data_IF_061215290721
#
_entry.id   IF_061215290721
#
_cell.length_a   1.000
_cell.length_b   1.000
_cell.length_c   1.000
_cell.angle_alpha   90.00
_cell.angle_beta   90.00
_cell.angle_gamma   90.00
#
_symmetry.space_group_name_H-M   'P 1'
#
loop_
_entity.id
_entity.type
_entity.pdbx_description
1 polymer ?
#
# COMPACT_ATOMS: atom_id res chain seq x y z
N UNK A 1 74.06 23.07 5.36
CA UNK A 1 72.63 23.32 5.16
C UNK A 1 72.34 21.79 5.45
N UNK A 2 72.68 21.13 5.72
CA UNK A 2 72.29 20.00 6.24
C UNK A 2 71.14 19.08 7.40
N UNK A 3 71.58 19.59 8.53
CA UNK A 3 70.79 19.76 9.91
C UNK A 3 69.80 19.89 9.73
N UNK A 4 69.02 21.24 9.00
CA UNK A 4 67.29 21.50 8.94
C UNK A 4 66.54 20.68 8.20
N UNK A 5 67.18 19.28 7.64
CA UNK A 5 66.29 18.35 7.19
C UNK A 5 65.88 17.44 7.98
N UNK A 6 66.73 16.83 8.91
CA UNK A 6 66.57 15.88 9.75
C UNK A 6 65.76 15.93 11.00
N UNK A 7 65.45 16.95 11.43
CA UNK A 7 64.15 17.85 12.42
C UNK A 7 62.48 17.23 11.48
N UNK A 8 62.83 17.76 10.17
CA UNK A 8 61.09 18.09 9.52
C UNK A 8 61.56 16.18 9.06
N UNK A 9 61.69 15.37 8.93
CA UNK A 9 61.71 14.42 8.74
C UNK A 9 61.98 13.38 9.93
N UNK A 10 61.74 13.47 10.93
CA UNK A 10 61.44 13.02 12.24
C UNK A 10 60.01 13.51 12.45
N UNK A 11 59.81 14.59 12.16
CA UNK A 11 58.55 14.92 12.80
C UNK A 11 57.36 14.41 11.72
N UNK A 12 57.90 14.22 10.63
CA UNK A 12 57.31 13.41 9.66
C UNK A 12 56.94 12.51 10.09
N UNK A 13 57.76 11.26 10.50
CA UNK A 13 57.70 9.91 11.13
C UNK A 13 57.15 9.57 12.02
N UNK A 14 57.25 10.59 12.97
CA UNK A 14 56.46 10.72 14.61
C UNK A 14 55.10 10.71 13.86
N UNK A 15 54.85 11.63 13.03
CA UNK A 15 53.11 11.96 12.59
C UNK A 15 52.49 11.01 12.13
N UNK A 16 53.22 9.78 11.33
CA UNK A 16 53.18 8.58 10.29
C UNK A 16 53.14 7.54 11.44
N UNK A 17 53.48 7.21 12.65
CA UNK A 17 53.67 6.27 13.51
C UNK A 17 52.64 6.96 14.42
N UNK A 18 52.29 7.78 14.76
CA UNK A 18 50.97 8.78 15.73
C UNK A 18 49.53 8.32 15.00
N UNK A 19 49.62 8.42 13.50
CA UNK A 19 48.75 7.91 12.51
C UNK A 19 48.52 6.55 12.76
N UNK A 20 49.22 5.97 12.54
CA UNK A 20 49.31 4.38 12.30
C UNK A 20 48.74 3.57 13.68
N UNK A 21 49.49 4.37 15.07
CA UNK A 21 48.91 3.49 16.10
C UNK A 21 47.67 3.83 16.80
N UNK A 22 47.46 5.19 16.41
CA UNK A 22 45.46 5.49 16.23
C UNK A 22 44.87 4.38 15.46
N UNK A 23 44.90 4.59 14.34
CA UNK A 23 44.02 3.64 13.45
C UNK A 23 44.46 2.43 13.91
N UNK A 24 45.34 1.83 14.26
CA UNK A 24 45.46 0.62 14.64
C UNK A 24 44.90 0.12 16.39
N UNK A 25 44.69 0.77 17.20
CA UNK A 25 44.05 1.36 18.09
C UNK A 25 41.99 1.25 17.87
N UNK A 26 42.01 2.20 17.03
CA UNK A 26 40.77 2.10 16.74
C UNK A 26 40.08 0.93 16.23
N UNK A 27 40.92 0.38 15.68
CA UNK A 27 40.39 -1.55 14.56
C UNK A 27 40.36 -2.04 15.64
N UNK A 28 41.71 -2.15 16.55
CA UNK A 28 41.24 -3.02 17.65
C UNK A 28 40.45 -2.94 18.50
N UNK A 29 39.42 -1.83 19.17
CA UNK A 29 38.89 -1.34 19.78
C UNK A 29 37.35 -1.74 19.19
N UNK A 30 37.46 -1.71 17.47
CA UNK A 30 36.06 -1.62 16.42
C UNK A 30 35.96 -3.14 16.55
N UNK A 31 36.91 -3.94 16.81
CA UNK A 31 36.93 -5.80 16.45
C UNK A 31 37.00 -6.14 18.09
N UNK A 32 37.21 -5.30 19.14
CA UNK A 32 37.23 -6.59 20.73
C UNK A 32 36.01 -5.55 21.40
N UNK A 33 35.62 -4.44 21.01
CA UNK A 33 34.24 -3.91 21.54
C UNK A 33 33.04 -4.15 21.25
N UNK A 34 32.94 -4.58 20.15
CA UNK A 34 32.37 -4.39 18.84
C UNK A 34 31.23 -6.42 19.00
N UNK A 35 32.67 -7.19 19.33
CA UNK A 35 32.08 -8.32 19.45
C UNK A 35 31.05 -8.62 20.41
N UNK A 36 30.74 -7.96 21.78
CA UNK A 36 30.34 -8.55 23.19
C UNK A 36 28.93 -7.42 23.33
N UNK A 37 28.18 -7.43 22.67
CA UNK A 37 26.93 -6.97 23.36
C UNK A 37 26.12 -6.95 22.11
N UNK A 38 24.88 -8.03 22.03
CA UNK A 38 23.84 -8.20 21.50
C UNK A 38 23.20 -7.17 21.98
N UNK A 39 23.29 -6.41 21.92
CA UNK A 39 21.97 -5.16 21.40
C UNK A 39 21.58 -5.90 20.25
N UNK A 40 20.31 -6.25 20.13
CA UNK A 40 19.35 -6.44 19.42
C UNK A 40 19.36 -5.56 18.13
N UNK A 41 20.42 -5.92 17.13
CA UNK A 41 20.18 -4.90 16.63
C UNK A 41 18.81 -5.08 15.74
N UNK A 42 18.27 -4.12 14.97
CA UNK A 42 16.89 -3.75 14.24
C UNK A 42 17.49 -5.69 13.34
N UNK A 43 16.48 -6.51 13.24
CA UNK A 43 16.75 -7.71 12.03
C UNK A 43 17.36 -6.53 10.92
N UNK A 44 18.35 -6.79 10.36
CA UNK A 44 19.12 -6.52 8.98
C UNK A 44 18.40 -7.68 7.98
N UNK A 45 16.99 -7.05 7.35
CA UNK A 45 16.18 -7.10 6.38
C UNK A 45 16.71 -6.89 5.26
N UNK A 46 18.23 -7.46 5.13
CA UNK A 46 18.96 -7.46 3.66
C UNK A 46 18.66 -8.31 2.75
N UNK A 47 18.17 -7.86 1.44
CA UNK A 47 17.97 -8.87 0.20
C UNK A 47 19.09 -9.80 0.59
N UNK A 48 18.75 -10.96 0.51
CA UNK A 48 19.94 -12.03 0.70
C UNK A 48 20.19 -12.70 2.55
N UNK A 49 19.61 -12.01 3.70
CA UNK A 49 19.68 -12.65 4.76
C UNK A 49 18.43 -14.19 4.73
N UNK A 50 18.46 -15.49 4.70
CA UNK A 50 18.09 -16.53 4.46
C UNK A 50 16.96 -16.87 4.97
N UNK A 51 15.88 -16.36 5.00
CA UNK A 51 14.98 -16.49 5.34
C UNK A 51 13.95 -17.32 4.14
N UNK A 52 14.12 -18.63 3.81
CA UNK A 52 13.48 -19.34 2.92
C UNK A 52 12.07 -19.29 3.07
N UNK A 53 11.17 -19.00 2.95
CA UNK A 53 9.46 -19.29 3.21
C UNK A 53 9.58 -20.38 2.31
N UNK A 54 9.11 -21.71 3.00
CA UNK A 54 8.91 -22.84 2.66
C UNK A 54 7.53 -23.07 2.13
N UNK A 55 7.40 -23.18 1.05
CA UNK A 55 5.64 -22.92 0.15
C UNK A 55 4.48 -24.15 0.35
N UNK A 56 5.42 -25.22 0.75
CA UNK A 56 4.92 -26.18 1.17
C UNK A 56 4.56 -25.81 2.97
N UNK A 57 4.70 -25.03 3.69
CA UNK A 57 4.56 -25.01 5.29
C UNK A 57 3.11 -24.78 5.55
N UNK A 58 2.29 -25.52 6.13
CA UNK A 58 1.25 -25.09 6.96
C UNK A 58 0.79 -23.39 6.86
N UNK A 59 0.24 -23.37 6.08
CA UNK A 59 -0.62 -21.92 6.36
C UNK A 59 -2.08 -22.04 7.53
N UNK A 60 -1.59 -21.46 8.75
CA UNK A 60 -2.38 -21.79 9.77
C UNK A 60 -2.69 -20.04 10.29
N UNK A 61 -1.37 -19.10 10.03
CA UNK A 61 -1.62 -17.65 10.35
C UNK A 61 -2.88 -16.79 9.58
N UNK A 62 -3.85 -16.33 10.18
CA UNK A 62 -4.88 -15.46 9.78
C UNK A 62 -4.40 -14.08 9.29
N UNK A 63 -4.22 -13.60 8.46
CA UNK A 63 -4.46 -12.10 8.02
C UNK A 63 -5.15 -11.41 8.26
N UNK A 64 -4.37 -9.84 9.67
CA UNK A 64 -6.00 -8.94 10.30
C UNK A 64 -6.70 -8.00 8.54
N UNK A 65 -6.20 -8.11 7.62
CA UNK A 65 -6.48 -7.39 6.86
C UNK A 65 -7.51 -8.04 5.81
N UNK A 66 -7.46 -9.00 5.34
CA UNK A 66 -8.45 -10.29 4.33
C UNK A 66 -8.68 -11.96 5.04
N UNK A 67 -8.11 -11.50 6.57
CA UNK A 67 -8.11 -13.44 6.70
C UNK A 67 -7.22 -14.08 6.14
N UNK A 68 -6.61 -14.11 5.19
CA UNK A 68 -6.29 -14.92 3.88
C UNK A 68 -4.76 -16.12 4.73
N UNK A 69 -4.74 -16.78 5.09
CA UNK A 69 -3.92 -17.90 5.56
C UNK A 69 -2.59 -17.83 5.30
N UNK A 70 -1.63 -17.74 5.55
CA UNK A 70 -0.13 -17.79 5.50
C UNK A 70 0.41 -18.65 6.56
N UNK A 71 1.91 -18.76 6.56
CA UNK A 71 2.86 -19.74 6.93
C UNK A 71 3.01 -18.78 8.38
N UNK A 72 3.64 -19.24 9.21
CA UNK A 72 4.42 -18.61 10.49
C UNK A 72 5.36 -17.83 10.37
N UNK A 73 6.08 -18.38 8.78
CA UNK A 73 7.46 -17.59 8.42
C UNK A 73 7.31 -16.29 7.86
N UNK A 74 5.96 -16.17 7.21
CA UNK A 74 5.62 -14.99 6.52
C UNK A 74 4.79 -14.57 7.85
N UNK A 75 4.15 -14.78 8.51
CA UNK A 75 3.80 -14.11 9.70
C UNK A 75 4.65 -13.77 10.89
N UNK A 76 5.42 -13.54 10.73
CA UNK A 76 6.72 -13.47 11.21
C UNK A 76 7.50 -12.00 10.93
N UNK A 77 7.29 -12.07 9.24
CA UNK A 77 7.66 -10.75 8.42
C UNK A 77 6.85 -9.44 8.55
N UNK A 78 5.64 -9.77 8.67
CA UNK A 78 4.29 -8.68 8.64
C UNK A 78 3.96 -8.00 9.93
N UNK A 79 4.32 -9.26 11.22
CA UNK A 79 3.45 -8.38 12.32
C UNK A 79 4.53 -7.66 12.89
N UNK A 80 6.16 -7.47 12.13
CA UNK A 80 6.60 -6.47 12.66
C UNK A 80 6.94 -5.04 11.89
N UNK A 81 5.90 -5.07 11.16
CA UNK A 81 5.76 -3.92 10.45
C UNK A 81 4.45 -3.08 10.61
N UNK A 82 3.71 -2.10 10.13
CA UNK A 82 2.56 -1.17 9.82
C UNK A 82 2.13 -1.73 8.48
N UNK A 83 0.80 -1.60 7.85
CA UNK A 83 0.23 -1.30 6.49
C UNK A 83 0.77 -0.11 6.33
N UNK A 84 1.53 -0.56 5.02
CA UNK A 84 1.72 0.41 3.62
C UNK A 84 0.65 0.52 2.82
N UNK A 85 0.28 1.99 2.86
CA UNK A 85 -0.55 2.45 2.04
C UNK A 85 -0.02 3.08 0.81
N UNK A 86 -0.41 2.72 -0.46
CA UNK A 86 0.02 3.30 -1.81
C UNK A 86 -0.44 4.09 -2.73
N UNK A 87 -0.40 5.29 -3.40
CA UNK A 87 -1.00 6.11 -4.10
C UNK A 87 -0.81 5.18 -5.83
N UNK A 88 -1.54 4.49 -6.34
CA UNK A 88 -1.14 3.85 -7.73
C UNK A 88 -1.87 4.57 -8.72
N UNK A 89 -1.22 5.10 -10.18
CA UNK A 89 -1.86 5.64 -10.98
C UNK A 89 -3.09 4.46 -11.79
N UNK A 90 -4.26 5.41 -12.28
CA UNK A 90 -4.43 3.98 -13.44
C UNK A 90 -4.99 4.73 -14.30
N UNK A 91 -4.00 6.01 -15.01
CA UNK A 91 -4.62 6.61 -16.30
C UNK A 91 -3.66 5.86 -17.61
N UNK A 92 -4.60 5.75 -18.64
CA UNK A 92 -4.52 5.00 -19.19
C UNK A 92 -2.81 4.48 -20.02
N UNK A 93 -1.98 5.38 -20.37
CA UNK A 93 -0.80 5.58 -20.44
C UNK A 93 0.17 4.60 -19.64
N UNK A 94 -0.13 4.68 -18.25
CA UNK A 94 0.83 4.08 -17.63
C UNK A 94 0.44 2.83 -16.58
N UNK A 95 -0.64 2.19 -17.87
CA UNK A 95 -0.74 0.93 -17.84
C UNK A 95 -0.01 -0.33 -18.00
N UNK A 96 0.38 -1.54 -17.78
CA UNK A 96 0.10 -2.16 -16.53
C UNK A 96 0.82 -1.54 -15.42
N UNK A 97 0.16 -1.13 -14.59
CA UNK A 97 0.81 -0.89 -13.27
C UNK A 97 1.67 -2.01 -12.53
N UNK A 98 2.54 -1.56 -11.67
CA UNK A 98 3.33 -2.72 -11.03
C UNK A 98 2.89 -2.84 -9.53
N UNK A 99 2.88 -4.15 -8.63
CA UNK A 99 2.52 -4.37 -7.42
C UNK A 99 1.04 -4.52 -7.16
N UNK A 100 -0.03 -4.55 -7.91
CA UNK A 100 -1.51 -4.68 -7.71
C UNK A 100 -1.81 -5.98 -7.06
N UNK A 101 -1.08 -6.49 -7.80
CA UNK A 101 -1.79 -8.34 -7.16
C UNK A 101 -1.16 -8.72 -5.97
N UNK A 102 0.08 -8.05 -5.61
CA UNK A 102 0.21 -8.16 -3.97
C UNK A 102 -0.05 -7.53 -2.96
N UNK A 103 -1.45 -6.50 -2.89
CA UNK A 103 -1.72 -6.10 -2.73
C UNK A 103 -3.07 -6.91 -1.11
N UNK A 104 -3.25 -6.62 -0.39
CA UNK A 104 -4.24 -7.07 0.31
C UNK A 104 -5.35 -6.60 0.01
N UNK A 105 -5.26 -5.48 0.17
CA UNK A 105 -6.98 -4.65 -0.26
C UNK A 105 -6.45 -3.46 -1.30
N UNK A 106 -7.24 -3.35 -2.30
CA UNK A 106 -7.36 -1.86 -3.09
C UNK A 106 -8.65 -1.41 -2.98
N UNK A 107 -8.53 0.37 -3.07
CA UNK A 107 -9.49 1.42 -3.21
C UNK A 107 -9.15 2.20 -4.69
N UNK A 108 -10.34 2.18 -5.36
CA UNK A 108 -10.64 2.81 -6.69
C UNK A 108 -11.37 3.61 -6.28
N UNK A 109 -11.30 4.69 -7.20
CA UNK A 109 -12.41 5.98 -6.75
C UNK A 109 -11.74 7.04 -7.95
N UNK A 110 -12.95 7.58 -8.38
CA UNK A 110 -12.42 8.92 -9.30
C UNK A 110 -11.11 10.08 -8.84
N UNK A 111 -10.00 10.58 -9.27
CA UNK A 111 -9.52 11.28 -9.11
C UNK A 111 -10.03 12.52 -9.38
N UNK A 112 -9.81 12.50 -11.10
CA UNK A 112 -10.20 13.58 -11.61
C UNK A 112 -10.29 13.41 -13.03
N UNK A 113 -11.44 14.41 -13.38
CA UNK A 113 -11.93 14.18 -15.13
C UNK A 113 -12.04 12.61 -15.62
N UNK A 114 -12.69 12.10 -14.68
CA UNK A 114 -13.44 10.94 -15.07
C UNK A 114 -12.25 9.30 -14.57
N UNK A 115 -10.82 10.10 -14.32
CA UNK A 115 -9.59 9.22 -14.11
C UNK A 115 -9.68 8.54 -12.86
N UNK A 116 -9.45 7.31 -12.65
CA UNK A 116 -9.69 6.49 -11.64
C UNK A 116 -8.13 6.52 -11.01
N UNK A 117 -8.12 6.15 -9.40
CA UNK A 117 -6.58 5.75 -9.15
C UNK A 117 -6.73 5.20 -8.17
N UNK A 118 -6.18 3.97 -7.59
CA UNK A 118 -5.52 3.51 -6.97
C UNK A 118 -5.51 3.94 -5.17
N UNK A 119 -5.99 3.12 -4.23
CA UNK A 119 -4.91 3.23 -3.12
C UNK A 119 -4.85 1.60 -2.78
N UNK A 120 -3.47 1.26 -2.79
CA UNK A 120 -3.28 -0.46 -2.39
C UNK A 120 -2.96 -0.54 -1.36
N UNK A 121 -3.15 -1.05 -0.49
CA UNK A 121 -2.80 -1.79 0.84
C UNK A 121 -1.84 -2.38 0.94
N UNK A 122 -0.64 -2.69 1.38
CA UNK A 122 0.29 -3.88 1.71
C UNK A 122 0.35 -4.04 3.37
N UNK A 123 0.00 -5.46 3.09
CA UNK A 123 0.60 -5.69 4.72
C UNK A 123 1.21 -7.37 4.31
N UNK A 124 0.01 -8.38 4.49
CA UNK A 124 0.72 -9.86 4.48
C UNK A 124 1.23 -10.62 3.40
N UNK A 125 0.33 -9.72 2.40
CA UNK A 125 0.62 -11.01 1.10
C UNK A 125 2.00 -10.25 0.23
N UNK A 126 2.85 -8.92 0.68
CA UNK A 126 3.90 -8.47 0.34
C UNK A 126 5.03 -9.10 1.19
N UNK A 127 5.15 -10.43 1.51
CA UNK A 127 6.28 -11.09 2.60
C UNK A 127 7.66 -11.23 1.80
N UNK A 128 7.57 -10.78 -0.03
CA UNK A 128 8.63 -10.58 -0.54
C UNK A 128 8.91 -8.73 -1.05
N UNK A 129 9.81 -8.19 -1.73
CA UNK A 129 10.38 -7.26 -1.74
C UNK A 129 8.87 -6.63 -3.18
N UNK A 130 8.05 -5.74 -3.07
CA UNK A 130 7.14 -5.53 -4.35
C UNK A 130 7.60 -3.96 -4.57
N UNK A 131 8.04 -4.35 -6.37
CA UNK A 131 8.32 -2.66 -7.16
C UNK A 131 6.30 -2.48 -7.21
N UNK A 132 6.42 -1.04 -6.50
CA UNK A 132 5.11 -0.53 -6.44
C UNK A 132 4.92 1.03 -7.49
N UNK A 133 3.92 0.89 -8.21
CA UNK A 133 3.37 2.37 -8.75
C UNK A 133 3.09 2.17 -10.20
N UNK A 134 2.75 3.06 -11.24
CA UNK A 134 3.66 4.75 -10.98
C UNK A 134 2.95 5.02 -9.91
N UNK A 135 3.69 5.31 -8.94
CA UNK A 135 3.19 6.10 -7.55
C UNK A 135 2.72 7.23 -7.85
N UNK A 136 1.62 8.09 -6.97
CA UNK A 136 0.79 9.33 -7.53
C UNK A 136 0.27 10.19 -6.43
N UNK A 137 -0.42 11.43 -6.94
CA UNK A 137 -0.62 12.33 -5.84
C UNK A 137 -1.63 11.91 -4.82
N UNK A 138 -1.54 11.93 -3.64
CA UNK A 138 -2.77 12.25 -2.67
C UNK A 138 -3.71 13.06 -3.07
N UNK A 139 -4.84 12.66 -2.50
CA UNK A 139 -6.30 12.97 -2.80
C UNK A 139 -7.39 12.63 -1.05
N UNK A 140 -7.67 13.84 -0.41
CA UNK A 140 -8.72 13.66 0.62
C UNK A 140 -9.74 12.54 1.07
N UNK A 141 -10.13 12.07 -0.45
CA UNK A 141 -11.10 10.95 0.06
C UNK A 141 -10.01 9.62 0.54
N UNK A 142 -8.79 9.42 0.02
CA UNK A 142 -8.06 8.10 0.08
C UNK A 142 -7.23 8.16 1.60
N UNK A 143 -6.95 9.32 1.84
CA UNK A 143 -6.54 9.22 3.29
C UNK A 143 -7.40 8.77 4.29
N UNK A 144 -8.80 8.82 4.03
CA UNK A 144 -10.05 8.67 5.10
C UNK A 144 -9.71 7.10 5.11
N UNK A 145 -9.30 6.20 3.72
CA UNK A 145 -9.80 5.52 3.90
C UNK A 145 -7.88 4.71 4.00
N UNK A 146 -7.23 4.99 3.66
CA UNK A 146 -5.50 5.00 4.21
C UNK A 146 -6.30 4.81 5.99
N UNK A 147 -6.88 5.62 6.64
CA UNK A 147 -7.08 6.09 8.16
C UNK A 147 -7.76 4.80 8.76
N UNK A 148 -8.52 3.84 8.24
CA UNK A 148 -8.94 2.59 8.69
C UNK A 148 -8.10 1.75 8.86
N UNK A 149 -6.69 2.12 8.39
CA UNK A 149 -5.44 0.40 9.28
C UNK A 149 -4.56 1.03 9.71
N UNK A 150 -5.43 1.25 11.37
CA UNK A 150 -4.66 1.74 12.62
C UNK A 150 -4.34 2.96 12.88
N UNK A 151 -3.84 2.81 13.79
CA UNK A 151 -2.67 4.21 14.53
C UNK A 151 -1.93 4.73 13.48
N UNK A 152 -2.06 5.71 12.38
CA UNK A 152 -0.63 5.82 11.75
C UNK A 152 -0.04 5.17 10.44
N UNK A 153 -1.07 4.63 9.31
CA UNK A 153 -1.17 3.67 8.80
C UNK A 153 0.31 4.01 7.75
N UNK A 154 1.10 3.76 7.08
CA UNK A 154 2.11 4.38 6.23
C UNK A 154 1.30 5.03 5.04
N UNK A 155 1.51 6.28 4.71
CA UNK A 155 1.11 6.76 3.16
C UNK A 155 1.94 7.46 1.86
N UNK A 156 2.14 6.42 1.21
CA UNK A 156 2.67 6.80 0.05
C UNK A 156 2.55 7.21 -0.65
N UNK A 157 3.39 8.21 -1.40
CA UNK A 157 2.34 9.40 -2.63
C UNK A 157 3.51 10.32 -3.31
N UNK A 158 3.39 10.65 -4.28
CA UNK A 158 4.19 11.88 -4.81
C UNK A 158 2.74 13.57 -4.78
N UNK A 159 3.53 13.99 -3.90
CA UNK A 159 2.44 15.28 -4.10
C UNK A 159 1.21 14.87 -3.66
N UNK A 160 0.61 16.30 -3.57
CA UNK A 160 -0.89 15.99 -3.85
C UNK A 160 -1.43 17.41 -4.01
N UNK A 161 -3.20 17.24 -4.31
CA UNK A 161 -3.75 18.51 -4.19
C UNK A 161 -3.50 19.35 -3.06
N UNK A 162 -2.95 20.73 -3.49
CA UNK A 162 -2.61 21.70 -2.31
C UNK A 162 -3.47 23.25 -3.09
N UNK A 163 -4.13 22.94 -3.53
CA UNK A 163 -5.13 24.34 -3.56
C UNK A 163 -5.90 24.49 -2.28
N UNK A 164 -5.68 25.93 -1.96
CA UNK A 164 -6.47 26.06 -0.38
C UNK A 164 -8.23 25.85 -0.72
N UNK A 165 -8.23 24.85 0.01
CA UNK A 165 -10.30 24.55 0.29
C UNK A 165 -10.25 22.96 0.83
N UNK A 166 -10.94 22.54 0.47
CA UNK A 166 -11.50 21.39 1.01
C UNK A 166 -11.35 19.92 0.32
N UNK A 167 -10.50 20.21 -1.17
CA UNK A 167 -9.46 19.67 -1.88
C UNK A 167 -8.16 19.28 -0.80
N UNK A 168 -7.96 20.33 -0.60
CA UNK A 168 -6.17 20.71 0.18
C UNK A 168 -5.72 18.94 0.33
N UNK A 169 -5.10 18.14 -0.12
CA UNK A 169 -4.67 17.05 0.45
C UNK A 169 -3.28 17.00 1.26
N UNK A 170 -2.49 17.97 0.70
CA UNK A 170 -1.45 17.93 1.34
C UNK A 170 -1.69 18.96 2.71
N UNK A 171 -2.30 19.68 2.91
CA UNK A 171 -3.10 20.87 4.35
C UNK A 171 -3.66 19.44 5.14
N UNK A 172 -4.23 18.60 4.98
CA UNK A 172 -4.91 17.64 5.33
C UNK A 172 -4.34 16.35 6.01
N UNK A 173 -3.37 16.19 5.17
CA UNK A 173 -2.23 15.45 6.05
C UNK A 173 -1.25 16.13 7.57
N UNK A 174 -1.15 17.41 6.88
CA UNK A 174 -0.65 17.81 8.52
C UNK A 174 -1.77 18.35 9.47
N UNK A 175 -3.07 18.27 9.18
CA UNK A 175 -4.14 18.30 9.93
C UNK A 175 -4.11 16.78 10.85
N UNK A 176 -3.99 15.70 9.93
CA UNK A 176 -4.22 14.48 10.35
C UNK A 176 -2.79 14.10 11.44
N UNK A 177 -1.58 15.42 11.10
CA UNK A 177 -0.91 15.10 12.23
C UNK A 177 0.19 14.28 11.49
N UNK A 178 -0.31 13.46 10.41
CA UNK A 178 0.69 12.39 9.33
C UNK A 178 2.33 13.10 9.58
N UNK A 179 2.18 14.38 9.26
CA UNK A 179 3.83 14.87 8.97
C UNK A 179 4.92 14.97 10.31
N UNK A 180 4.02 15.03 11.37
CA UNK A 180 4.65 14.80 13.00
C UNK A 180 4.91 13.88 13.40
N UNK A 181 3.65 12.34 13.32
CA UNK A 181 4.33 11.26 13.17
C UNK A 181 5.14 10.88 12.08
N UNK A 182 5.38 11.21 11.21
CA UNK A 182 5.72 10.62 10.38
C UNK A 182 5.90 9.29 9.65
N UNK A 183 4.37 9.58 9.44
CA UNK A 183 3.90 8.28 8.50
C UNK A 183 3.83 8.87 7.12
N UNK A 184 3.89 10.40 6.84
CA UNK A 184 3.68 10.49 5.49
C UNK A 184 5.05 10.64 4.91
N UNK A 185 4.83 9.49 3.59
CA UNK A 185 5.96 8.70 2.80
C UNK A 185 5.83 9.62 1.44
N UNK A 186 5.70 10.93 1.80
CA UNK A 186 5.93 12.01 0.62
C UNK A 186 6.97 11.44 0.05
N UNK A 187 7.00 11.83 -1.71
CA UNK A 187 7.96 11.12 -2.42
C UNK A 187 9.07 12.85 -2.54
N UNK A 188 8.76 13.82 -2.52
CA UNK A 188 9.32 14.87 -2.30
C UNK A 188 9.99 15.40 -1.22
N UNK A 189 10.04 14.78 0.38
CA UNK A 189 10.66 14.52 1.51
C UNK A 189 11.61 13.49 1.42
N UNK A 190 11.15 12.59 1.15
CA UNK A 190 12.22 10.89 1.39
C UNK A 190 13.02 11.24 0.09
N UNK A 191 12.69 11.16 -1.31
CA UNK A 191 13.52 11.38 -2.48
C UNK A 191 13.99 9.67 -2.97
N UNK A 192 15.49 9.86 -4.05
CA UNK A 192 16.34 8.98 -4.08
C UNK A 192 16.94 8.01 -3.01
N UNK A 193 17.65 6.88 -2.44
CA UNK A 193 17.07 5.65 -3.62
C UNK A 193 15.69 5.18 -3.47
N UNK A 194 14.99 5.79 -2.43
CA UNK A 194 13.75 5.30 -2.06
C UNK A 194 12.37 4.97 -3.07
N UNK A 195 12.69 6.52 -3.96
CA UNK A 195 11.56 6.69 -5.09
C UNK A 195 12.53 7.06 -6.19
N UNK A 196 12.34 6.34 -7.16
CA UNK A 196 12.77 6.65 -8.50
C UNK A 196 12.57 6.58 -9.52
N UNK A 197 12.34 7.16 -10.85
CA UNK A 197 11.67 7.31 -12.33
C UNK A 197 12.51 6.23 -13.05
N UNK A 198 11.64 5.27 -13.21
CA UNK A 198 11.88 4.50 -14.72
C UNK A 198 10.95 4.73 -15.86
N UNK A 199 11.82 5.68 -16.88
CA UNK A 199 10.85 5.99 -18.26
C UNK A 199 11.03 4.64 -18.89
N UNK A 200 11.33 3.33 -18.92
CA UNK A 200 11.57 2.17 -19.72
C UNK A 200 10.28 1.30 -18.66
N UNK A 201 10.37 1.30 -18.31
CA UNK A 201 9.47 0.03 -17.25
C UNK A 201 8.24 -0.36 -17.87
N UNK A 202 7.50 0.80 -18.47
CA UNK A 202 6.00 0.30 -19.16
C UNK A 202 6.35 -0.50 -20.54
N UNK A 203 7.51 -0.44 -21.01
CA UNK A 203 7.70 -0.69 -22.54
C UNK A 203 7.75 0.57 -23.51
N UNK A 204 7.22 1.70 -23.58
CA UNK A 204 6.61 2.56 -24.19
C UNK A 204 6.92 4.03 -23.70
N UNK A 205 6.73 4.81 -24.86
CA UNK A 205 7.52 6.39 -23.95
C UNK A 205 6.19 6.43 -23.33
N UNK A 206 6.42 7.51 -22.01
CA UNK A 206 5.21 7.90 -21.48
C UNK A 206 5.29 9.22 -21.10
N UNK A 207 4.35 10.45 -20.14
CA UNK A 207 5.08 11.26 -19.84
C UNK A 207 5.57 11.37 -17.81
N UNK A 208 6.10 12.03 -18.05
CA UNK A 208 6.88 11.94 -16.96
C UNK A 208 6.54 11.59 -15.24
N UNK A 209 4.97 12.34 -15.29
CA UNK A 209 4.09 12.01 -14.07
C UNK A 209 3.82 9.90 -14.23
N UNK A 210 4.00 9.60 -15.24
CA UNK A 210 3.92 8.45 -15.21
C UNK A 210 5.39 7.04 -14.87
N UNK A 211 6.60 7.70 -14.14
CA UNK A 211 7.30 7.10 -14.26
C UNK A 211 8.33 6.91 -12.77
N UNK A 212 7.41 7.58 -11.68
CA UNK A 212 7.99 6.97 -10.41
C UNK A 212 6.88 5.66 -9.75
N UNK A 213 8.37 4.92 -9.28
CA UNK A 213 8.48 3.89 -8.50
C UNK A 213 9.16 4.12 -6.70
N UNK A 214 8.71 3.29 -6.72
CA UNK A 214 9.27 2.65 -4.94
C UNK A 214 9.31 0.82 -4.86
N UNK A 215 9.56 0.52 -4.06
CA UNK A 215 9.34 -0.86 -3.45
C UNK A 215 8.84 -1.10 -1.95
N UNK A 216 8.32 -1.72 -1.79
CA UNK A 216 7.52 -2.12 -0.29
C UNK A 216 8.83 -1.78 0.45
N UNK A 217 9.54 -2.81 0.39
CA UNK A 217 10.43 -2.71 1.55
C UNK A 217 11.48 -1.87 1.74
N UNK A 218 11.86 -0.58 0.95
CA UNK A 218 12.37 0.52 1.07
C UNK A 218 11.31 1.58 1.67
N UNK A 219 10.15 1.65 1.25
CA UNK A 219 8.96 2.27 2.30
C UNK A 219 8.71 2.17 3.87
N UNK A 220 8.85 0.56 4.25
CA UNK A 220 8.99 0.56 5.27
C UNK A 220 10.23 0.16 6.35
N UNK A 221 11.69 0.20 5.53
CA UNK A 221 12.81 0.84 5.40
C UNK A 221 13.09 2.33 6.38
N UNK A 222 12.02 3.52 5.21
CA UNK A 222 11.77 4.88 5.97
C UNK A 222 11.33 4.86 6.82
N UNK A 223 9.88 4.25 7.00
CA UNK A 223 9.21 3.69 8.44
C UNK A 223 9.78 3.08 9.51
N UNK A 224 10.85 2.48 9.54
CA UNK A 224 11.36 1.85 10.92
C UNK A 224 12.49 3.20 10.83
N UNK A 225 13.33 3.09 10.50
CA UNK A 225 14.19 4.68 10.43
C UNK A 225 13.28 6.09 11.21
N UNK A 226 11.83 5.76 11.07
CA UNK A 226 11.50 7.13 11.83
C UNK A 226 10.81 6.18 13.07
N UNK A 227 11.08 5.28 13.68
CA UNK A 227 10.31 4.19 14.60
C UNK A 227 9.00 4.11 14.61
N UNK A 228 8.47 3.87 13.36
CA UNK A 228 7.03 2.99 13.02
C UNK A 228 7.31 1.87 12.28
N UNK A 229 7.14 1.13 13.19
CA UNK A 229 7.59 -0.30 13.02
C UNK A 229 5.92 -1.01 13.02
N UNK A 230 5.71 -2.20 13.96
CA UNK A 230 4.20 -3.13 14.46
C UNK A 230 3.79 -2.05 15.65
N UNK A 231 5.06 -1.46 16.20
CA UNK A 231 4.80 -0.18 17.55
C UNK A 231 5.10 0.95 16.85
N UNK A 232 4.95 2.21 17.66
CA UNK A 232 5.65 3.39 17.54
C UNK A 232 7.08 3.43 18.13
N UNK A 233 7.31 4.86 18.50
CA UNK A 233 8.42 4.69 19.46
C UNK A 233 7.92 4.98 21.36
N UNK A 234 6.46 5.72 21.22
CA UNK A 234 6.19 5.06 22.44
C UNK A 234 5.56 3.74 22.67
N UNK A 235 5.91 2.64 22.31
CA UNK A 235 5.81 1.28 22.15
C UNK A 235 3.74 0.73 21.66
N UNK A 236 3.10 1.71 21.30
CA UNK A 236 1.95 1.59 20.69
C UNK A 236 1.60 0.68 19.67
N UNK A 237 1.02 -0.06 19.65
CA UNK A 237 0.74 -1.02 18.08
C UNK A 237 -0.37 -0.50 17.68
N UNK A 238 0.33 -0.24 16.19
CA UNK A 238 -0.35 0.42 15.78
C UNK A 238 -2.27 -0.37 15.09
N UNK A 239 -2.36 -1.69 15.37
CA UNK A 239 -3.77 -2.25 15.55
C UNK A 239 -4.39 -2.35 16.84
N UNK A 240 -3.75 -1.40 17.70
CA UNK A 240 -4.41 -1.18 19.30
C UNK A 240 -6.02 -0.60 18.81
N UNK A 241 -6.22 0.10 18.11
CA UNK A 241 -7.81 0.17 17.72
C UNK A 241 -8.21 -0.29 16.62
N UNK A 242 -7.54 -0.98 15.80
CA UNK A 242 -7.67 -1.81 14.60
C UNK A 242 -9.19 -2.54 14.57
N UNK A 243 -10.02 -2.53 13.76
CA UNK A 243 -11.63 -3.66 14.06
C UNK A 243 -11.13 -4.39 12.54
N UNK A 244 -11.60 -5.87 12.42
CA UNK A 244 -10.94 -6.65 11.96
C UNK A 244 -12.42 -7.28 10.90
N UNK A 245 -12.22 -7.34 9.72
CA UNK A 245 -14.23 -7.64 9.10
C UNK A 245 -14.10 -9.10 9.92
N UNK A 246 -15.17 -9.84 9.40
CA UNK A 246 -15.37 -11.14 10.34
C UNK A 246 -14.92 -11.98 8.04
N UNK A 247 -14.56 -12.63 8.50
CA UNK A 247 -14.38 -13.79 7.55
C UNK A 247 -14.56 -15.47 7.56
N UNK A 248 -14.54 -15.84 6.29
CA UNK A 248 -15.18 -17.00 6.03
C UNK A 248 -14.30 -17.77 5.00
N UNK A 249 -14.37 -19.04 5.01
CA UNK A 249 -14.01 -19.64 4.07
C UNK A 249 -15.05 -19.74 2.93
N UNK A 250 -14.36 -20.21 1.71
CA UNK A 250 -14.75 -20.11 0.28
C UNK A 250 -15.84 -21.59 0.43
N UNK A 251 -16.73 -20.86 -0.58
CA UNK A 251 -18.03 -22.11 -0.81
C UNK A 251 -17.49 -23.34 -1.44
N UNK A 252 -18.28 -23.99 -1.13
CA UNK A 252 -17.56 -25.19 -2.24
C UNK A 252 -18.45 -25.32 -3.52
N UNK A 253 -17.63 -25.72 -4.32
CA UNK A 253 -17.81 -25.43 -5.84
C UNK A 253 -19.26 -26.00 -6.40
N UNK A 254 -20.58 -26.71 -5.60
CA UNK A 254 -21.72 -27.14 -6.16
C UNK A 254 -22.77 -25.79 -5.36
N UNK A 255 -21.88 -24.89 -4.07
CA UNK A 255 -22.92 -24.10 -3.58
C UNK A 255 -22.23 -22.46 -3.97
N UNK A 256 -21.41 -22.43 -4.94
CA UNK A 256 -21.07 -21.27 -5.51
C UNK A 256 -22.09 -20.79 -6.70
N UNK A 257 -22.45 -19.33 -6.39
CA UNK A 257 -23.60 -18.65 -7.61
C UNK A 257 -23.25 -18.96 -8.60
N UNK A 258 -24.07 -18.20 -9.73
CA UNK A 258 -23.72 -18.06 -11.32
C UNK A 258 -23.63 -16.50 -11.61
N UNK A 259 -23.42 -15.47 -10.47
CA UNK A 259 -23.35 -13.97 -11.03
C UNK A 259 -21.61 -14.18 -11.75
N UNK A 260 -21.78 -14.39 -12.93
CA UNK A 260 -20.62 -14.29 -13.90
C UNK A 260 -19.56 -13.14 -14.63
N UNK A 261 -20.62 -12.24 -14.21
CA UNK A 261 -20.03 -10.94 -14.71
C UNK A 261 -20.38 -9.75 -14.28
N UNK A 262 -19.79 -8.70 -13.45
CA UNK A 262 -20.05 -7.43 -12.64
C UNK A 262 -19.40 -6.48 -13.85
N UNK A 263 -20.42 -5.49 -14.15
CA UNK A 263 -19.98 -4.85 -15.38
C UNK A 263 -20.75 -3.46 -15.02
N UNK A 264 -19.75 -2.34 -14.70
CA UNK A 264 -19.85 -0.61 -14.24
C UNK A 264 -19.08 0.41 -14.87
N UNK A 265 -19.19 1.91 -14.48
CA UNK A 265 -18.54 2.90 -14.77
C UNK A 265 -18.42 3.66 -13.39
N UNK A 266 -17.83 4.31 -13.45
CA UNK A 266 -17.71 5.31 -12.40
C UNK A 266 -17.96 6.75 -12.65
N UNK A 267 -18.19 7.21 -14.32
CA UNK A 267 -18.79 8.17 -14.74
C UNK A 267 -19.09 7.19 -16.12
N UNK A 268 -19.56 7.59 -17.00
CA UNK A 268 -20.36 7.38 -18.24
C UNK A 268 -20.00 8.02 -19.45
N UNK A 269 -18.39 9.02 -19.26
CA UNK A 269 -17.80 9.86 -20.48
C UNK A 269 -16.75 9.09 -20.96
N UNK A 270 -16.09 7.90 -20.09
CA UNK A 270 -14.77 7.67 -20.30
C UNK A 270 -14.72 6.09 -20.35
N UNK A 271 -14.75 5.47 -21.55
CA UNK A 271 -14.45 4.00 -21.72
C UNK A 271 -13.60 3.88 -21.38
N UNK A 272 -12.65 3.80 -21.34
CA UNK A 272 -10.88 3.70 -20.63
C UNK A 272 -11.01 2.88 -19.46
N UNK A 273 -11.79 3.91 -18.29
CA UNK A 273 -12.19 3.27 -17.23
C UNK A 273 -13.53 2.56 -16.97
N UNK A 274 -14.22 2.26 -18.17
CA UNK A 274 -15.33 1.11 -17.67
C UNK A 274 -14.69 -0.24 -16.77
N UNK A 275 -15.46 -0.70 -15.86
CA UNK A 275 -14.76 -1.32 -15.40
C UNK A 275 -16.06 -3.03 -15.60
N UNK A 276 -14.85 -4.30 -15.62
CA UNK A 276 -15.66 -5.38 -15.72
C UNK A 276 -14.70 -6.20 -14.93
N UNK A 277 -15.28 -6.88 -14.35
CA UNK A 277 -14.81 -8.21 -13.19
C UNK A 277 -15.98 -9.53 -13.43
N UNK A 278 -15.35 -10.08 -13.83
CA UNK A 278 -15.17 -12.08 -14.59
C UNK A 278 -15.15 -12.97 -13.30
N UNK A 279 -15.96 -13.47 -12.77
CA UNK A 279 -15.80 -14.64 -12.42
C UNK A 279 -15.76 -16.10 -12.99
N UNK A 280 -14.46 -16.34 -12.18
CA UNK A 280 -14.09 -17.67 -12.64
C UNK A 280 -14.37 -18.23 -11.10
N UNK A 281 -15.76 -19.20 -11.57
CA UNK A 281 -16.22 -20.51 -10.53
C UNK A 281 -15.54 -21.34 -9.52
N UNK A 282 -14.16 -22.15 -10.75
CA UNK A 282 -13.57 -22.85 -10.22
C UNK A 282 -12.59 -22.39 -9.33
N UNK A 283 -11.95 -21.40 -9.29
CA UNK A 283 -10.81 -20.50 -8.60
C UNK A 283 -11.30 -20.28 -7.45
N UNK A 284 -12.69 -19.55 -7.46
CA UNK A 284 -13.49 -18.69 -6.84
C UNK A 284 -12.65 -17.23 -6.49
N UNK A 285 -12.46 -16.20 -7.74
CA UNK A 285 -12.10 -15.34 -7.84
C UNK A 285 -12.50 -14.64 -8.94
N UNK A 286 -12.47 -13.35 -9.02
CA UNK A 286 -12.67 -12.36 -10.35
C UNK A 286 -12.12 -11.53 -10.52
N UNK A 287 -11.69 -11.76 -11.70
CA UNK A 287 -10.63 -11.18 -12.79
C UNK A 287 -10.90 -9.87 -13.28
N UNK A 288 -10.05 -8.73 -13.00
CA UNK A 288 -10.57 -7.76 -13.35
C UNK A 288 -9.95 -7.71 -14.92
N UNK A 289 -10.46 -6.61 -15.75
CA UNK A 289 -10.69 -5.97 -16.94
C UNK A 289 -11.42 -4.39 -16.44
N UNK A 290 -10.50 -3.68 -17.31
CA UNK A 290 -10.12 -2.31 -17.18
C UNK A 290 -10.25 -1.87 -18.50
N UNK A 291 -11.13 -0.86 -19.10
CA UNK A 291 -11.29 -0.16 -20.47
C UNK A 291 -11.34 -1.53 -21.48
N UNK A 292 -12.02 -2.39 -21.29
CA UNK A 292 -12.09 -3.89 -22.28
C UNK A 292 -10.76 -4.56 -22.51
N UNK A 293 -9.77 -4.01 -21.69
CA UNK A 293 -8.41 -5.00 -21.80
C UNK A 293 -8.45 -5.70 -20.19
N UNK A 294 -7.64 -6.61 -20.61
CA UNK A 294 -7.42 -7.67 -19.21
C UNK A 294 -6.52 -6.53 -18.44
N UNK A 295 -6.60 -6.24 -16.87
CA UNK A 295 -6.03 -5.16 -15.92
C UNK A 295 -4.50 -6.76 -15.64
N UNK A 296 -3.56 -6.21 -15.80
CA UNK A 296 -2.28 -6.78 -15.52
C UNK A 296 -1.51 -6.36 -14.19
N UNK A 297 -0.39 -7.12 -13.73
CA UNK A 297 0.45 -6.28 -13.05
C UNK A 297 1.68 -7.14 -14.01
N UNK A 298 2.40 -5.64 -14.24
CA UNK A 298 3.62 -5.71 -14.73
C UNK A 298 4.65 -6.73 -13.88
N UNK A 299 4.84 -6.94 -12.91
CA UNK A 299 5.69 -7.45 -11.90
C UNK A 299 5.83 -8.87 -12.39
N UNK A 300 4.65 -9.09 -12.72
CA UNK A 300 4.04 -11.10 -12.64
C UNK A 300 3.60 -11.24 -14.29
N UNK A 301 2.87 -10.03 -14.70
CA UNK A 301 2.35 -10.19 -16.09
C UNK A 301 1.04 -10.76 -16.32
N UNK A 302 0.58 -11.21 -14.59
CA UNK A 302 -0.31 -12.06 -14.19
C UNK A 302 -1.63 -10.60 -14.37
N UNK A 303 -2.63 -11.28 -14.84
CA UNK A 303 -4.34 -10.89 -14.65
C UNK A 303 -4.82 -10.56 -13.03
N UNK A 304 -4.91 -9.03 -12.90
CA UNK A 304 -5.38 -9.06 -11.24
C UNK A 304 -6.74 -10.02 -10.77
N UNK A 305 -6.39 -10.48 -10.25
CA UNK A 305 -7.69 -10.80 -9.34
C UNK A 305 -7.95 -11.02 -8.00
N UNK A 306 -9.02 -11.19 -7.17
CA UNK A 306 -9.66 -11.19 -6.26
C UNK A 306 -10.35 -12.06 -5.31
N UNK A 307 -10.77 -11.99 -4.42
CA UNK A 307 -11.81 -13.05 -3.49
C UNK A 307 -13.27 -12.53 -3.31
N UNK A 308 -13.03 -10.87 -3.11
CA UNK A 308 -14.15 -10.05 -2.75
C UNK A 308 -14.10 -8.82 -3.59
N UNK A 309 -15.26 -8.73 -4.34
CA UNK A 309 -15.57 -7.26 -5.15
C UNK A 309 -16.53 -6.67 -4.35
N UNK A 310 -16.26 -5.15 -3.76
CA UNK A 310 -17.05 -4.70 -3.24
C UNK A 310 -17.36 -3.13 -4.10
N UNK A 311 -18.67 -2.83 -4.25
CA UNK A 311 -18.70 -1.60 -5.28
C UNK A 311 -19.34 -0.80 -3.72
N UNK A 312 -18.95 0.45 -3.47
CA UNK A 312 -19.65 1.35 -2.36
C UNK A 312 -20.05 2.42 -2.99
N UNK A 313 -21.29 2.59 -3.13
CA UNK A 313 -21.68 3.94 -3.34
C UNK A 313 -21.96 5.08 -2.59
N UNK A 314 -21.03 6.45 -2.83
CA UNK A 314 -20.97 7.21 -2.44
C UNK A 314 -20.79 8.56 -3.04
N UNK A 315 -21.71 9.55 -1.95
CA UNK A 315 -21.67 10.72 -2.23
C UNK A 315 -20.45 11.73 -3.15
N UNK A 316 -20.78 11.56 -4.34
CA UNK A 316 -19.79 12.48 -5.05
C UNK A 316 -19.81 13.93 -4.76
N UNK A 317 -19.12 14.89 -5.13
CA UNK A 317 -18.88 15.98 -5.00
C UNK A 317 -18.12 16.96 -6.04
N UNK A 318 -18.49 17.60 -6.86
CA UNK A 318 -17.50 17.63 -8.02
C UNK A 318 -17.74 18.00 -9.31
N UNK A 319 -16.64 18.92 -10.15
CA UNK A 319 -15.70 19.51 -9.50
C UNK A 319 -16.13 20.60 -8.72
N UNK A 320 -15.14 21.01 -7.82
CA UNK A 320 -15.10 21.92 -6.90
C UNK A 320 -13.91 22.80 -7.02
N UNK A 321 -13.25 23.06 -7.83
CA UNK A 321 -12.06 23.86 -8.35
C UNK A 321 -12.04 24.03 -9.69
N UNK A 322 -10.99 24.95 -10.22
CA UNK A 322 -10.53 25.28 -11.12
C UNK A 322 -9.79 23.68 -12.17
N UNK A 323 -8.98 23.19 -11.20
CA UNK A 323 -8.32 21.85 -11.23
C UNK A 323 -9.05 20.56 -11.98
N UNK A 324 -10.34 20.85 -11.27
CA UNK A 324 -11.32 19.89 -11.15
C UNK A 324 -11.52 18.40 -10.46
N UNK A 325 -11.21 19.06 -9.26
CA UNK A 325 -10.95 18.12 -7.95
C UNK A 325 -12.30 17.76 -7.15
N UNK A 326 -12.44 16.72 -7.07
CA UNK A 326 -14.01 15.84 -6.48
C UNK A 326 -13.57 15.68 -5.33
N UNK A 327 -14.54 15.26 -3.87
CA UNK A 327 -14.74 14.92 -2.94
C UNK A 327 -15.77 13.62 -3.02
N UNK A 328 -14.99 13.19 -1.88
CA UNK A 328 -16.22 11.65 -1.70
C UNK A 328 -17.04 11.63 0.14
N UNK A 329 -18.13 11.95 0.16
CA UNK A 329 -18.06 11.63 1.37
C UNK A 329 -18.02 10.31 2.33
N UNK A 330 -16.68 10.35 2.86
CA UNK A 330 -16.12 8.71 3.84
C UNK A 330 -16.61 8.13 4.49
N UNK A 331 -17.75 9.85 5.62
CA UNK A 331 -18.25 9.17 6.30
C UNK A 331 -19.74 8.92 6.71
N UNK A 332 -20.73 8.56 7.20
CA UNK A 332 -21.99 7.93 7.17
C UNK A 332 -22.31 6.60 6.83
N UNK A 333 -23.28 6.44 5.85
CA UNK A 333 -23.90 5.60 5.32
C UNK A 333 -24.56 5.56 3.90
N UNK A 334 -24.57 4.10 3.33
CA UNK A 334 -24.60 4.35 1.92
C UNK A 334 -24.91 2.36 1.22
N UNK A 335 -25.23 2.78 0.23
CA UNK A 335 -25.29 1.10 -0.13
C UNK A 335 -24.30 0.71 -0.72
N UNK A 336 -24.54 -0.58 -0.75
CA UNK A 336 -23.30 -1.14 -1.00
C UNK A 336 -23.73 -2.77 -1.81
N UNK A 337 -23.19 -3.04 -2.88
CA UNK A 337 -23.13 -4.39 -3.27
C UNK A 337 -21.57 -5.26 -3.35
N UNK A 338 -21.67 -6.73 -2.51
CA UNK A 338 -20.45 -7.43 -2.23
C UNK A 338 -20.42 -8.40 -3.18
N UNK A 339 -19.81 -9.00 -3.88
CA UNK A 339 -19.44 -9.79 -4.88
C UNK A 339 -18.68 -10.73 -3.78
N UNK A 340 -18.83 -12.20 -3.84
CA UNK A 340 -18.15 -13.02 -3.53
C UNK A 340 -18.87 -14.96 -4.10
N UNK A 341 -17.96 -15.63 -3.72
CA UNK A 341 -18.65 -16.88 -4.68
C UNK A 341 -19.05 -17.24 -5.39
N UNK A 342 -19.82 -16.09 -6.34
CA UNK A 342 -19.93 -16.38 -7.50
C UNK A 342 -21.92 -15.64 -6.95
N UNK A 343 -21.37 -14.61 -5.77
CA UNK A 343 -22.98 -14.26 -5.52
C UNK A 343 -22.98 -12.82 -5.31
N UNK A 344 -23.86 -12.28 -5.57
CA UNK A 344 -23.88 -10.82 -5.62
C UNK A 344 -25.14 -10.73 -3.87
N UNK A 345 -24.42 -9.42 -3.09
CA UNK A 345 -25.09 -9.75 -1.45
C UNK A 345 -25.56 -8.02 -1.31
N UNK A 346 -27.07 -7.48 -1.75
CA UNK A 346 -27.20 -6.36 -1.32
C UNK A 346 -27.15 -5.94 -0.01
N UNK A 347 -26.16 -5.03 0.24
CA UNK A 347 -26.35 -4.53 1.39
C UNK A 347 -25.89 -2.40 1.59
N UNK A 348 -25.52 -2.31 2.50
CA UNK A 348 -25.02 -1.11 3.18
C UNK A 348 -23.73 -1.23 3.93
N UNK A 349 -23.01 0.14 3.45
CA UNK A 349 -22.08 0.66 4.33
C UNK A 349 -21.78 1.63 5.29
N UNK A 350 -21.56 1.24 6.88
CA UNK A 350 -21.67 2.38 7.15
C UNK A 350 -19.59 2.52 7.68
N UNK A 351 -19.72 3.97 8.05
CA UNK A 351 -18.49 4.21 8.43
C UNK A 351 -18.79 5.64 9.42
N UNK A 352 -18.24 5.21 10.91
CA UNK A 352 -18.76 6.57 11.81
C UNK A 352 -17.72 7.81 11.80
N UNK A 353 -16.43 7.70 11.77
CA UNK A 353 -15.43 8.26 11.79
C UNK A 353 -14.45 8.43 10.88
N UNK A 354 -13.67 8.89 10.57
CA UNK A 354 -12.38 9.21 9.72
C UNK A 354 -11.34 7.41 10.21
N UNK A 355 -11.46 7.47 11.20
CA UNK A 355 -10.40 6.36 11.70
C UNK A 355 -11.56 4.72 11.78
N UNK A 356 -12.18 4.90 12.01
CA UNK A 356 -13.20 4.18 11.95
C UNK A 356 -13.25 3.00 10.76
N UNK A 357 -12.88 1.40 10.65
CA UNK A 357 -13.21 0.44 10.25
C UNK A 357 -14.66 0.61 9.16
N UNK A 358 -14.74 0.70 8.37
CA UNK A 358 -15.66 0.46 7.49
C UNK A 358 -16.41 -0.87 7.68
N UNK A 359 -18.03 -0.93 7.97
CA UNK A 359 -18.53 -2.34 8.27
C UNK A 359 -19.70 -2.17 7.11
N UNK A 360 -20.12 -3.62 6.48
CA UNK A 360 -20.46 -3.88 5.42
C UNK A 360 -21.35 -5.06 6.32
N UNK A 361 -22.74 -4.68 5.97
CA UNK A 361 -23.86 -5.62 6.36
C UNK A 361 -25.07 -5.78 5.40
N UNK A 362 -25.75 -7.18 5.14
CA UNK A 362 -26.86 -7.31 4.60
C UNK A 362 -28.15 -6.50 5.13
N UNK A 363 -29.34 -7.24 4.11
CA UNK A 363 -30.61 -6.58 4.18
C UNK A 363 -31.10 -6.66 5.64
N UNK A 364 -30.80 -7.59 6.69
CA UNK A 364 -30.91 -8.13 7.66
C UNK A 364 -30.39 -6.64 8.90
N UNK A 365 -29.56 -6.25 8.24
CA UNK A 365 -28.66 -5.63 9.21
C UNK A 365 -27.49 -6.11 10.08
N UNK A 366 -26.87 -7.60 8.99
CA UNK A 366 -26.11 -8.51 10.07
C UNK A 366 -24.88 -8.20 9.13
N UNK A 367 -23.17 -7.87 9.88
CA UNK A 367 -22.61 -8.04 8.99
C UNK A 367 -22.01 -9.23 8.20
N UNK A 368 -21.27 -9.03 7.24
CA UNK A 368 -21.42 -9.70 6.42
C UNK A 368 -19.97 -10.26 6.48
N UNK A 369 -19.80 -11.30 6.54
CA UNK A 369 -18.65 -11.97 6.59
C UNK A 369 -17.98 -12.40 5.14
N UNK A 370 -16.44 -11.53 4.93
CA UNK A 370 -15.86 -11.62 3.15
C UNK A 370 -15.53 -13.29 3.17
N UNK A 371 -15.20 -13.37 2.07
CA UNK A 371 -14.03 -14.62 2.09
C UNK A 371 -12.62 -14.21 1.81
N UNK A 372 -12.07 -15.12 2.22
CA UNK A 372 -10.56 -15.09 2.87
C UNK A 372 -9.56 -14.63 1.55
N UNK A 373 -8.51 -13.59 1.22
CA UNK A 373 -7.88 -12.87 0.47
C UNK A 373 -8.18 -11.70 -0.08
N UNK A 374 -7.30 -11.39 -0.90
CA UNK A 374 -7.55 -10.53 -1.51
C UNK A 374 -8.58 -9.43 -1.95
N UNK A 375 -9.14 -8.21 -1.58
CA UNK A 375 -10.49 -7.27 -1.40
C UNK A 375 -10.42 -6.12 -2.25
N UNK A 376 -11.27 -6.00 -3.47
CA UNK A 376 -11.02 -4.88 -4.58
C UNK A 376 -12.31 -4.32 -3.93
N UNK A 377 -12.23 -2.47 -3.79
CA UNK A 377 -13.25 -1.77 -3.16
C UNK A 377 -13.64 -0.68 -3.81
N UNK A 378 -14.37 -0.63 -4.92
CA UNK A 378 -14.47 0.35 -5.97
C UNK A 378 -15.71 1.50 -5.31
N UNK A 379 -15.22 2.76 -5.37
CA UNK A 379 -15.63 3.78 -4.47
C UNK A 379 -16.67 4.55 -5.84
N UNK A 380 -18.09 3.71 -6.10
CA UNK A 380 -18.50 4.62 -6.91
C UNK A 380 -19.77 5.38 -6.45
N UNK A 381 -19.78 6.63 -7.46
CA UNK A 381 -20.81 7.49 -6.96
C UNK A 381 -22.14 7.07 -6.57
N UNK A 382 -22.62 7.43 -6.27
CA UNK A 382 -24.22 7.57 -5.50
C UNK A 382 -25.11 7.84 -6.85
N UNK A 383 -26.02 6.84 -7.60
CA UNK A 383 -26.94 6.86 -8.28
C UNK A 383 -26.32 6.06 -9.67
N UNK A 384 -25.05 6.20 -9.80
CA UNK A 384 -24.63 4.92 -10.68
C UNK A 384 -25.09 3.28 -10.35
N UNK A 385 -25.31 2.63 -11.28
CA UNK A 385 -25.54 1.51 -11.58
C UNK A 385 -24.26 0.08 -11.92
N UNK A 386 -24.21 -1.10 -11.07
CA UNK A 386 -23.84 -1.69 -11.48
C UNK A 386 -24.86 -3.08 -12.27
N UNK A 387 -24.51 -3.52 -13.33
CA UNK A 387 -25.14 -4.84 -14.05
C UNK A 387 -24.12 -6.36 -13.62
N UNK A 388 -24.87 -7.22 -13.01
CA UNK A 388 -24.41 -8.82 -12.52
C UNK A 388 -25.69 -9.74 -12.59
#
# INVERSE_FOLDING_TARGET
MIFKNKSKLILIIGGILVYLASAGISYGAFRFLGSGSSLLSPVDITPGSGFKIDPNAPKTEACPLTGQLFTKAEKQIWEKRRPLTVMIENHADSRPQSGLSKADVVYEAVAEGGITRFLAVFYCNASEEVTVGPVRSARTYFMDFASEYGDYPLYAHVGGANVPGPANALGQIGDYGWLDKGNDMNQFSIGFPTYWRDYERIGHAVATEHTMYSTTEKLWEVASKRGLNATDEEGNKWNAKFTEWKFKDDEKLEARGTTSKIDFSFWNNNPDYAVTWEYNKDQNQYLRVNGGQPLKDLNSDSQIQVKTVIIQFMKEKGPIDEVKHILYTTTGTGNALIFQDGKAIEGTWAKEKRQSRTKFTDGSGKEISLNRGPIWIEIVPSGQKANY
#
